data_IF_316362150596
#
_entry.id   IF_316362150596
#
_cell.length_a   1.000
_cell.length_b   1.000
_cell.length_c   1.000
_cell.angle_alpha   90.00
_cell.angle_beta   90.00
_cell.angle_gamma   90.00
#
_symmetry.space_group_name_H-M   'P 1'
#
loop_
_entity.id
_entity.type
_entity.pdbx_description
1 polymer ?
#
# COMPACT_ATOMS: atom_id res chain seq x y z
N UNK A 1 13.18 -33.31 51.18
CA UNK A 1 13.32 -33.14 49.92
C UNK A 1 12.79 -31.59 48.98
N UNK A 2 13.65 -30.69 49.39
CA UNK A 2 14.62 -30.66 47.88
C UNK A 2 14.13 -30.38 47.05
N UNK A 3 14.21 -29.48 46.30
CA UNK A 3 15.07 -28.19 45.73
C UNK A 3 14.60 -27.57 44.67
N UNK A 4 15.24 -25.82 44.74
CA UNK A 4 15.66 -24.90 43.67
C UNK A 4 14.69 -23.89 44.09
N UNK A 5 14.75 -22.73 44.47
CA UNK A 5 14.28 -21.71 44.02
C UNK A 5 15.38 -20.92 42.92
N UNK A 6 15.33 -20.72 41.76
CA UNK A 6 15.80 -20.05 40.59
C UNK A 6 15.95 -18.48 40.75
N UNK A 7 17.08 -18.02 41.04
CA UNK A 7 17.07 -16.51 40.93
C UNK A 7 17.11 -16.00 39.32
N UNK A 8 16.49 -14.65 39.16
CA UNK A 8 16.82 -13.97 37.69
C UNK A 8 17.85 -13.98 37.27
N UNK A 9 17.81 -14.04 36.10
CA UNK A 9 19.34 -13.80 35.35
C UNK A 9 20.19 -12.14 35.21
N UNK A 10 21.35 -12.26 35.59
CA UNK A 10 22.04 -10.99 35.35
C UNK A 10 22.42 -10.52 33.92
N UNK A 11 21.99 -9.42 33.75
CA UNK A 11 22.27 -8.48 32.79
C UNK A 11 23.92 -8.80 32.65
N UNK A 12 24.11 -9.24 30.98
CA UNK A 12 25.40 -9.06 30.70
C UNK A 12 26.07 -8.03 30.34
N UNK A 13 27.28 -7.92 30.92
CA UNK A 13 28.01 -6.72 31.01
C UNK A 13 28.29 -6.08 29.39
N UNK A 14 27.88 -6.34 28.56
CA UNK A 14 28.03 -6.19 27.14
C UNK A 14 27.10 -5.44 26.39
N UNK A 15 25.63 -5.25 27.39
CA UNK A 15 24.69 -4.12 26.92
C UNK A 15 24.75 -2.69 27.30
N UNK A 16 25.72 -2.59 28.25
CA UNK A 16 25.87 -1.68 28.93
C UNK A 16 27.10 -0.26 28.29
N UNK A 17 28.08 -1.46 27.51
CA UNK A 17 29.45 -0.85 26.55
C UNK A 17 28.77 -0.59 24.97
N UNK A 18 27.27 -0.92 24.67
CA UNK A 18 26.87 -0.83 23.38
C UNK A 18 26.19 0.95 23.84
N UNK A 19 25.62 0.95 24.73
CA UNK A 19 24.69 2.59 25.04
C UNK A 19 25.62 3.36 25.07
N UNK A 20 26.53 2.76 26.50
CA UNK A 20 27.74 4.13 26.27
C UNK A 20 28.64 4.86 24.72
N UNK A 21 28.39 3.84 24.39
CA UNK A 21 29.36 4.18 22.66
C UNK A 21 28.54 4.99 21.83
N UNK A 22 27.20 4.89 21.89
CA UNK A 22 25.85 5.42 20.96
C UNK A 22 25.72 6.94 21.30
N UNK A 23 25.84 7.36 22.75
CA UNK A 23 25.89 8.73 23.84
C UNK A 23 26.98 9.33 23.21
N UNK A 24 28.31 8.50 22.79
CA UNK A 24 29.30 9.73 23.16
C UNK A 24 29.67 9.98 20.97
N UNK A 25 28.92 9.06 20.57
CA UNK A 25 28.87 9.40 18.70
C UNK A 25 27.85 10.41 18.49
N UNK A 26 26.94 11.04 19.34
CA UNK A 26 25.80 11.88 19.68
C UNK A 26 26.39 13.21 19.64
N UNK A 27 27.34 13.27 20.39
CA UNK A 27 27.67 14.24 21.19
C UNK A 27 29.09 14.93 20.44
N UNK A 28 29.65 14.16 19.65
CA UNK A 28 30.82 14.90 18.75
C UNK A 28 30.34 15.52 17.56
N UNK A 29 28.83 15.19 17.14
CA UNK A 29 28.49 15.76 15.97
C UNK A 29 27.72 16.92 16.09
N UNK A 30 27.64 17.32 17.40
CA UNK A 30 26.95 18.92 17.63
C UNK A 30 27.97 19.60 17.83
N UNK A 31 29.07 19.49 18.39
CA UNK A 31 30.21 20.76 18.38
C UNK A 31 31.35 20.78 17.27
N UNK A 32 30.83 20.41 16.33
CA UNK A 32 31.59 20.57 14.79
C UNK A 32 31.13 21.97 13.84
N UNK A 33 30.01 22.14 14.09
CA UNK A 33 29.06 23.09 13.41
C UNK A 33 29.35 24.24 13.81
N UNK A 34 29.59 24.86 15.08
CA UNK A 34 30.06 26.05 15.63
C UNK A 34 31.34 26.64 16.01
N UNK A 35 32.18 27.14 14.78
CA UNK A 35 32.98 27.49 15.00
C UNK A 35 33.82 28.15 13.33
N UNK A 36 33.71 28.81 12.91
CA UNK A 36 34.13 29.86 11.58
C UNK A 36 34.49 31.30 11.93
N UNK A 37 36.01 31.22 12.37
CA UNK A 37 36.84 32.57 12.66
C UNK A 37 37.90 32.43 12.80
N UNK A 38 38.76 32.76 11.90
CA UNK A 38 39.78 34.14 11.39
C UNK A 38 41.49 33.97 12.74
N UNK A 39 42.18 33.68 11.90
CA UNK A 39 43.68 34.48 11.57
C UNK A 39 44.43 34.25 12.90
N UNK A 40 45.94 33.97 12.75
CA UNK A 40 46.89 34.26 13.28
C UNK A 40 47.99 33.59 14.14
N UNK A 41 49.36 33.44 13.33
CA UNK A 41 50.35 33.21 14.19
C UNK A 41 51.14 31.93 14.72
N UNK A 42 52.14 31.93 13.71
CA UNK A 42 53.77 31.67 14.13
C UNK A 42 53.81 30.50 14.82
N UNK A 43 55.13 29.12 15.13
CA UNK A 43 55.59 28.30 16.29
C UNK A 43 55.67 27.23 16.04
N UNK A 44 56.71 26.57 15.39
CA UNK A 44 58.02 26.15 15.67
C UNK A 44 57.22 24.15 16.19
N UNK A 45 57.84 23.52 15.41
CA UNK A 45 58.65 22.39 15.55
C UNK A 45 58.08 20.91 16.30
N UNK A 46 57.84 19.26 15.24
CA UNK A 46 58.94 18.78 15.86
C UNK A 46 57.74 17.00 16.12
N UNK A 47 57.72 16.42 15.16
CA UNK A 47 56.89 14.87 15.08
C UNK A 47 57.13 14.64 13.49
N UNK A 48 58.50 14.07 12.92
CA UNK A 48 58.64 13.01 12.23
C UNK A 48 58.21 11.98 12.59
N UNK A 49 57.22 10.98 11.82
CA UNK A 49 56.70 9.85 11.55
C UNK A 49 55.51 9.55 10.55
N UNK A 50 55.48 9.64 9.44
CA UNK A 50 53.95 9.34 8.97
C UNK A 50 54.21 10.00 7.41
N UNK A 51 54.84 10.76 6.33
CA UNK A 51 54.93 11.23 5.74
C UNK A 51 54.59 10.78 4.12
N UNK A 52 54.80 9.45 4.04
CA UNK A 52 55.06 8.31 3.12
C UNK A 52 53.82 8.87 2.43
N UNK A 53 53.39 7.90 2.96
CA UNK A 53 51.96 7.66 2.62
C UNK A 53 51.13 9.14 2.03
N UNK A 54 50.83 10.39 2.48
CA UNK A 54 49.89 11.35 2.23
C UNK A 54 50.63 11.93 0.93
N UNK A 55 52.06 11.68 0.40
CA UNK A 55 52.42 12.04 -0.28
C UNK A 55 52.07 11.28 -1.62
N UNK A 56 51.86 9.67 -1.62
CA UNK A 56 51.85 9.11 -2.66
C UNK A 56 50.24 9.36 -3.08
N UNK A 57 49.39 9.18 -1.96
CA UNK A 57 48.08 9.82 -2.26
C UNK A 57 47.65 10.97 -3.21
N UNK A 58 48.61 11.96 -2.52
CA UNK A 58 48.27 13.65 -3.28
C UNK A 58 48.79 13.51 -4.48
N UNK A 59 49.93 12.57 -4.74
CA UNK A 59 50.15 12.57 -6.09
C UNK A 59 49.74 11.98 -7.16
N UNK A 60 49.12 10.81 -6.75
CA UNK A 60 47.76 10.24 -7.27
C UNK A 60 46.72 10.91 -7.30
N UNK A 61 46.24 11.73 -6.98
CA UNK A 61 45.40 12.55 -6.74
C UNK A 61 45.15 13.77 -7.86
N UNK A 62 46.51 14.43 -7.88
CA UNK A 62 46.98 15.13 -8.64
C UNK A 62 47.07 14.98 -10.56
N UNK A 63 47.83 13.91 -10.14
CA UNK A 63 47.91 13.27 -11.62
C UNK A 63 46.73 12.60 -12.37
N UNK A 64 45.75 12.10 -11.61
CA UNK A 64 45.20 11.40 -12.28
C UNK A 64 43.42 12.50 -12.05
N UNK A 65 43.84 13.77 -12.13
CA UNK A 65 42.61 14.76 -12.10
C UNK A 65 41.28 14.75 -11.45
N UNK A 66 41.44 14.25 -10.51
CA UNK A 66 40.16 13.83 -9.78
C UNK A 66 39.13 15.04 -8.98
N UNK A 67 40.01 15.36 -8.73
CA UNK A 67 39.59 17.06 -7.71
C UNK A 67 39.93 18.16 -8.96
N UNK A 68 38.87 18.81 -8.82
CA UNK A 68 38.80 20.06 -9.72
C UNK A 68 38.82 20.43 -8.80
N UNK A 69 38.14 20.84 -6.98
CA UNK A 69 38.00 21.51 -6.50
C UNK A 69 38.43 21.22 -4.89
N UNK A 70 38.94 21.97 -4.37
CA UNK A 70 39.41 22.06 -3.03
C UNK A 70 38.80 21.17 -2.23
N UNK A 71 37.80 21.38 -2.19
CA UNK A 71 36.53 20.97 -1.57
C UNK A 71 36.39 19.27 -1.84
N UNK A 72 36.50 18.51 -2.89
CA UNK A 72 36.51 17.43 -3.44
C UNK A 72 37.61 16.40 -3.17
N UNK A 73 38.61 17.16 -2.16
CA UNK A 73 40.09 16.45 -1.99
C UNK A 73 39.90 15.45 -1.02
N UNK A 74 39.18 15.76 -0.03
CA UNK A 74 38.83 14.33 0.86
C UNK A 74 37.62 13.85 1.22
N UNK A 75 36.92 13.83 -0.03
CA UNK A 75 36.00 12.69 -0.20
C UNK A 75 37.11 11.87 -1.51
N UNK A 76 37.41 11.93 -1.78
CA UNK A 76 38.81 11.49 -3.02
C UNK A 76 39.71 10.86 -2.39
N UNK A 77 40.12 11.67 -1.06
CA UNK A 77 41.04 10.54 -0.26
C UNK A 77 40.46 9.27 0.57
N UNK A 78 38.99 9.85 0.78
CA UNK A 78 38.41 8.21 1.48
C UNK A 78 37.98 7.76 0.20
N UNK A 79 37.48 7.90 -0.83
CA UNK A 79 37.27 6.50 -2.19
C UNK A 79 38.62 5.67 -2.20
N UNK A 80 39.67 6.63 -2.16
CA UNK A 80 41.03 5.85 -2.64
C UNK A 80 41.69 5.05 -0.95
N UNK A 81 41.10 5.17 -0.19
CA UNK A 81 41.45 4.32 1.08
C UNK A 81 40.70 3.43 1.25
N UNK A 82 38.94 3.34 0.78
CA UNK A 82 38.46 2.50 0.60
C UNK A 82 38.76 1.60 -0.35
N UNK A 83 38.95 2.08 -1.86
CA UNK A 83 39.74 0.52 -2.70
C UNK A 83 40.87 -0.06 -2.09
N UNK A 84 42.17 1.10 -1.69
CA UNK A 84 42.72 0.73 -1.21
C UNK A 84 42.83 -0.75 0.18
N UNK A 85 42.09 -0.42 0.98
CA UNK A 85 41.49 -1.40 1.96
C UNK A 85 40.71 -2.71 1.36
N UNK A 86 39.99 -2.71 0.41
CA UNK A 86 39.32 -3.82 -0.33
C UNK A 86 40.16 -4.55 -1.31
N UNK A 87 41.25 -3.89 -2.19
CA UNK A 87 41.95 -4.26 -2.54
C UNK A 87 42.99 -5.11 -1.54
N UNK A 88 43.41 -4.76 -0.62
CA UNK A 88 44.28 -5.22 0.55
C UNK A 88 43.42 -6.37 1.15
N UNK A 89 42.18 -6.84 1.56
CA UNK A 89 41.13 -7.51 1.39
C UNK A 89 40.86 -8.45 0.71
N UNK A 90 40.94 -8.33 -0.47
CA UNK A 90 40.89 -9.69 -1.05
C UNK A 90 41.81 -10.65 -1.07
N UNK A 91 41.08 -11.68 -0.94
CA UNK A 91 41.96 -12.91 -1.58
C UNK A 91 43.58 -13.31 -2.50
N UNK A 92 44.46 -13.55 -1.89
CA UNK A 92 45.87 -13.47 -2.81
C UNK A 92 45.60 -14.12 -4.42
N UNK A 93 45.32 -13.49 -5.42
CA UNK A 93 45.38 -13.98 -6.81
C UNK A 93 43.93 -13.44 -7.45
N UNK A 94 43.39 -12.76 -6.56
CA UNK A 94 41.88 -12.68 -7.07
C UNK A 94 41.87 -10.90 -7.88
N UNK A 95 42.92 -10.35 -7.96
CA UNK A 95 43.36 -9.13 -8.99
C UNK A 95 44.38 -9.86 -10.05
N UNK A 96 43.26 -10.40 -10.66
CA UNK A 96 43.71 -10.67 -12.18
C UNK A 96 43.35 -9.54 -13.39
N UNK A 97 44.83 -8.52 -13.62
CA UNK A 97 45.28 -8.15 -14.73
C UNK A 97 44.25 -7.11 -15.08
N UNK A 98 42.86 -7.04 -15.23
CA UNK A 98 41.69 -5.85 -15.41
C UNK A 98 41.80 -5.55 -13.68
N UNK A 99 41.70 -4.42 -13.72
CA UNK A 99 41.26 -3.52 -12.35
C UNK A 99 39.99 -3.12 -12.63
N UNK A 100 39.42 -3.03 -13.76
CA UNK A 100 37.65 -2.51 -14.11
C UNK A 100 36.94 -3.57 -13.71
N UNK A 101 37.13 -4.85 -14.04
CA UNK A 101 36.58 -5.67 -14.01
C UNK A 101 36.47 -6.21 -12.16
N UNK A 102 37.53 -6.07 -11.72
CA UNK A 102 37.62 -6.05 -10.10
C UNK A 102 36.37 -4.98 -9.53
N UNK A 103 36.97 -3.60 -9.64
CA UNK A 103 36.06 -2.98 -9.50
C UNK A 103 34.54 -3.02 -10.04
N UNK A 104 33.88 -3.40 -10.88
CA UNK A 104 32.61 -3.97 -11.58
C UNK A 104 32.11 -5.48 -10.59
N UNK A 105 32.87 -6.25 -10.68
CA UNK A 105 32.91 -6.99 -9.55
C UNK A 105 32.64 -6.99 -8.05
N UNK A 106 33.02 -5.86 -7.18
CA UNK A 106 32.78 -5.40 -6.43
C UNK A 106 31.67 -4.50 -5.81
N UNK A 107 31.47 -3.72 -6.67
CA UNK A 107 30.14 -3.16 -6.90
C UNK A 107 29.04 -4.21 -6.91
N UNK A 108 28.73 -4.85 -7.80
CA UNK A 108 27.79 -5.63 -7.72
C UNK A 108 27.45 -6.58 -6.66
N UNK A 109 28.81 -7.46 -6.41
CA UNK A 109 28.59 -7.67 -4.19
C UNK A 109 28.11 -7.03 -3.52
N UNK A 110 28.63 -5.44 -3.41
CA UNK A 110 27.79 -4.09 -2.43
C UNK A 110 26.27 -4.44 -2.91
N UNK A 111 25.72 -4.27 -4.47
CA UNK A 111 24.51 -3.90 -4.96
C UNK A 111 23.74 -5.36 -4.51
N UNK A 112 24.20 -6.26 -4.35
CA UNK A 112 23.61 -7.94 -4.28
C UNK A 112 23.17 -7.55 -2.58
N UNK A 113 24.42 -7.34 -1.43
CA UNK A 113 24.35 -7.03 -0.45
C UNK A 113 23.38 -5.77 0.03
N UNK A 114 23.04 -5.13 -0.74
CA UNK A 114 22.13 -3.85 -0.42
C UNK A 114 20.69 -4.30 -1.10
N UNK A 115 20.68 -5.14 -2.21
CA UNK A 115 19.17 -5.58 -2.32
C UNK A 115 18.65 -6.65 -1.90
N UNK A 116 19.44 -7.44 -1.17
CA UNK A 116 18.90 -8.34 0.11
C UNK A 116 18.73 -7.39 1.12
N UNK A 117 19.34 -6.76 1.82
CA UNK A 117 18.47 -5.74 2.84
C UNK A 117 17.45 -4.79 2.25
N UNK A 118 17.27 -4.51 1.36
CA UNK A 118 16.19 -3.82 0.51
C UNK A 118 15.22 -4.74 0.73
N UNK A 119 14.89 -5.76 0.25
CA UNK A 119 14.12 -6.58 -0.09
C UNK A 119 13.65 -7.10 1.36
N UNK A 120 14.52 -7.03 2.69
CA UNK A 120 13.96 -6.93 4.02
C UNK A 120 13.21 -5.97 4.04
N UNK A 121 13.40 -4.45 3.93
CA UNK A 121 12.50 -3.35 4.14
C UNK A 121 11.23 -3.28 3.42
N UNK A 122 11.58 -3.75 2.15
CA UNK A 122 10.14 -3.63 1.31
C UNK A 122 9.20 -4.98 1.35
N UNK A 123 9.57 -6.12 1.83
CA UNK A 123 8.66 -6.99 2.29
C UNK A 123 7.93 -6.92 3.78
N UNK A 124 8.37 -5.90 4.73
CA UNK A 124 8.18 -6.01 5.75
C UNK A 124 6.66 -5.58 5.75
N UNK A 125 5.47 -6.11 6.38
CA UNK A 125 4.26 -6.57 6.23
C UNK A 125 3.74 -4.95 6.68
N UNK A 126 4.28 -3.90 7.54
CA UNK A 126 4.16 -3.14 8.10
C UNK A 126 4.51 -2.03 6.98
N UNK A 127 5.39 -1.81 6.45
CA UNK A 127 5.75 -0.81 5.16
C UNK A 127 5.13 -1.32 3.99
N UNK A 128 4.30 -3.02 3.30
CA UNK A 128 3.76 -3.26 1.94
C UNK A 128 2.64 -2.40 2.52
N UNK A 129 1.94 -2.74 3.50
CA UNK A 129 0.57 -2.42 4.23
C UNK A 129 0.27 -0.56 3.79
N UNK A 130 1.37 -0.38 4.80
CA UNK A 130 1.73 1.51 3.90
C UNK A 130 1.87 2.07 2.77
N UNK A 131 2.94 1.42 2.06
CA UNK A 131 3.03 1.36 0.66
C UNK A 131 1.83 0.28 -0.26
N UNK A 132 0.82 0.24 -0.20
CA UNK A 132 0.04 -0.01 -0.61
C UNK A 132 -1.20 0.96 -0.87
N UNK A 133 -1.20 1.38 0.44
CA UNK A 133 -2.24 2.27 0.83
C UNK A 133 -2.26 3.96 -0.06
N UNK A 134 -0.51 4.30 0.02
CA UNK A 134 -0.26 5.18 -0.19
C UNK A 134 -0.63 5.08 -2.02
N UNK A 135 0.34 4.61 -2.51
CA UNK A 135 0.21 4.34 -3.68
C UNK A 135 -1.11 3.88 -4.59
N UNK A 136 -1.85 3.41 -3.80
CA UNK A 136 -3.12 2.93 -3.91
C UNK A 136 -4.06 4.65 -4.09
N UNK A 137 -3.88 5.91 -3.11
CA UNK A 137 -4.23 6.44 -3.06
C UNK A 137 -3.70 7.65 -4.13
N UNK A 138 -2.08 7.31 -4.39
CA UNK A 138 -1.60 8.03 -5.46
C UNK A 138 -2.22 7.77 -7.00
N UNK A 139 -2.70 6.54 -7.06
CA UNK A 139 -3.43 5.82 -8.30
C UNK A 139 -4.14 6.96 -8.73
N UNK A 140 -5.30 7.06 -7.41
CA UNK A 140 -6.59 7.41 -7.37
C UNK A 140 -6.60 8.95 -7.81
N UNK A 141 -5.41 9.52 -7.09
CA UNK A 141 -5.52 10.71 -7.42
C UNK A 141 -5.11 11.51 -8.78
N UNK A 142 -3.90 10.88 -9.38
CA UNK A 142 -3.36 11.14 -10.62
C UNK A 142 -4.25 10.38 -11.78
N UNK A 143 -5.03 9.53 -11.28
CA UNK A 143 -6.16 8.86 -12.24
C UNK A 143 -7.64 9.67 -12.03
N UNK A 144 -7.40 10.71 -11.75
CA UNK A 144 -8.93 11.57 -11.12
C UNK A 144 -8.45 13.13 -12.44
N UNK A 145 -9.11 13.38 -12.49
CA UNK A 145 -9.70 14.40 -13.10
C UNK A 145 -10.00 15.52 -12.24
N UNK A 146 -9.48 16.13 -11.19
CA UNK A 146 -9.62 16.88 -10.47
C UNK A 146 -10.18 18.33 -10.80
N UNK A 147 -11.21 19.08 -10.69
CA UNK A 147 -11.65 20.54 -10.58
C UNK A 147 -12.84 21.11 -9.62
N UNK A 148 -13.20 22.01 -10.21
CA UNK A 148 -13.70 23.10 -9.38
C UNK A 148 -15.21 22.28 -9.00
N UNK A 149 -15.59 21.29 -9.72
CA UNK A 149 -16.61 20.21 -9.91
C UNK A 149 -16.18 18.83 -8.55
N UNK A 150 -14.64 18.29 -9.20
CA UNK A 150 -14.76 17.35 -8.72
C UNK A 150 -13.20 17.30 -7.76
N UNK A 151 -13.52 17.09 -6.28
CA UNK A 151 -12.99 17.01 -5.17
C UNK A 151 -12.46 16.15 -4.71
N UNK A 152 -11.08 15.39 -4.07
CA UNK A 152 -11.01 14.78 -3.28
C UNK A 152 -10.94 15.43 -1.98
N UNK A 153 -10.87 14.65 -1.04
CA UNK A 153 -10.49 15.49 0.54
C UNK A 153 -10.05 14.23 1.18
N UNK A 154 -8.90 14.27 2.15
CA UNK A 154 -8.53 12.90 2.42
C UNK A 154 -8.44 13.36 3.80
N UNK A 155 -8.89 11.64 4.88
CA UNK A 155 -9.03 12.02 6.43
C UNK A 155 -7.83 11.03 6.51
N UNK A 156 -7.08 11.06 7.28
CA UNK A 156 -6.22 10.05 7.68
C UNK A 156 -6.92 9.68 9.14
N UNK A 157 -7.49 8.61 8.74
CA UNK A 157 -8.04 7.44 10.45
C UNK A 157 -7.66 6.05 10.52
N UNK A 158 -7.40 5.68 11.84
CA UNK A 158 -7.10 4.05 11.89
C UNK A 158 -8.40 3.79 11.91
N UNK A 159 -8.89 2.34 11.21
CA UNK A 159 -10.06 1.53 11.09
C UNK A 159 -10.20 1.71 12.86
N UNK A 160 -9.59 1.53 13.56
CA UNK A 160 -9.22 1.03 15.10
C UNK A 160 -9.76 2.40 15.45
N UNK A 161 -9.50 3.83 15.05
CA UNK A 161 -10.02 4.97 16.22
C UNK A 161 -11.29 5.19 15.02
N UNK A 162 -11.84 4.49 14.18
CA UNK A 162 -13.03 4.64 13.33
C UNK A 162 -13.93 3.88 14.46
N UNK A 163 -13.71 2.47 14.75
CA UNK A 163 -14.49 1.53 15.43
C UNK A 163 -14.51 2.74 17.08
N UNK A 164 -13.90 2.91 17.55
CA UNK A 164 -13.65 3.72 18.91
C UNK A 164 -14.37 5.27 18.66
N UNK A 165 -14.12 5.87 17.62
CA UNK A 165 -15.37 6.80 17.66
C UNK A 165 -16.78 6.62 17.77
N UNK A 166 -17.19 5.27 16.56
CA UNK A 166 -18.35 5.23 16.24
C UNK A 166 -19.14 4.61 17.57
N UNK A 167 -18.01 3.59 18.19
CA UNK A 167 -18.78 2.96 19.65
C UNK A 167 -18.94 3.79 20.77
N UNK A 168 -17.94 4.59 21.03
CA UNK A 168 -17.89 5.61 22.20
C UNK A 168 -18.85 6.59 22.36
N UNK A 169 -19.69 6.89 20.74
CA UNK A 169 -21.23 7.39 20.81
C UNK A 169 -22.02 7.05 21.13
N UNK A 170 -22.81 7.77 22.20
CA UNK A 170 -24.16 7.12 22.69
C UNK A 170 -25.05 6.78 21.60
N UNK A 171 -24.93 8.23 20.79
CA UNK A 171 -25.60 7.58 18.91
C UNK A 171 -25.01 7.82 18.15
N UNK A 172 -25.04 7.15 16.80
CA UNK A 172 -24.24 7.47 15.74
C UNK A 172 -24.04 8.80 15.05
N UNK A 173 -24.80 10.01 15.48
CA UNK A 173 -24.80 10.92 15.23
C UNK A 173 -24.05 11.93 15.96
N UNK A 174 -23.57 11.53 16.68
CA UNK A 174 -22.48 12.70 17.54
C UNK A 174 -21.19 11.92 17.26
N UNK A 175 -20.83 11.19 16.67
CA UNK A 175 -19.39 10.94 16.00
C UNK A 175 -19.13 11.64 15.27
N UNK A 176 -17.41 11.14 15.37
CA UNK A 176 -16.67 12.33 14.34
C UNK A 176 -16.45 12.10 12.81
N UNK A 177 -17.12 10.86 12.68
CA UNK A 177 -17.73 10.77 11.15
C UNK A 177 -18.19 11.61 10.77
N UNK A 178 -19.95 10.98 11.95
CA UNK A 178 -20.95 11.94 11.48
C UNK A 178 -21.17 13.52 11.12
N UNK A 179 -20.23 14.04 12.40
CA UNK A 179 -19.94 15.70 12.28
C UNK A 179 -18.99 16.02 10.72
N UNK A 180 -18.35 15.63 10.28
CA UNK A 180 -17.45 15.99 9.36
C UNK A 180 -18.09 15.06 7.95
N UNK A 181 -18.75 14.08 7.97
CA UNK A 181 -19.43 13.80 6.94
C UNK A 181 -20.93 14.49 6.60
N UNK A 182 -22.03 14.35 7.72
CA UNK A 182 -23.30 14.81 7.29
C UNK A 182 -23.13 16.42 8.20
N UNK A 183 -22.57 16.89 9.45
CA UNK A 183 -23.41 18.39 9.66
C UNK A 183 -22.57 19.39 9.04
N UNK A 184 -20.77 19.09 9.15
CA UNK A 184 -20.23 20.09 8.30
C UNK A 184 -20.55 20.29 6.67
N UNK A 185 -20.89 19.48 5.91
CA UNK A 185 -20.98 19.21 4.46
C UNK A 185 -22.36 19.60 4.34
N UNK A 186 -23.16 18.18 4.08
CA UNK A 186 -24.31 17.71 3.55
C UNK A 186 -25.45 18.30 4.90
N UNK A 187 -25.47 19.07 5.95
CA UNK A 187 -26.28 19.38 6.97
C UNK A 187 -26.19 21.10 6.73
N UNK A 188 -24.81 21.56 6.65
CA UNK A 188 -24.99 23.27 6.57
C UNK A 188 -25.15 23.97 5.20
N UNK A 189 -25.92 25.00 5.75
CA UNK A 189 -26.42 25.38 4.37
C UNK A 189 -24.81 26.19 3.61
N UNK A 190 -25.40 26.05 2.21
CA UNK A 190 -24.07 26.30 0.73
C UNK A 190 -22.91 25.29 1.59
N UNK A 191 -22.81 24.17 2.18
CA UNK A 191 -21.66 22.99 2.35
C UNK A 191 -21.49 22.46 0.52
N UNK A 192 -20.86 21.53 0.20
CA UNK A 192 -20.93 20.72 -0.61
C UNK A 192 -20.61 19.01 0.02
N UNK A 193 -21.76 18.77 -0.12
CA UNK A 193 -21.97 17.31 0.10
C UNK A 193 -20.87 16.38 -0.13
N UNK A 194 -20.56 15.07 0.29
CA UNK A 194 -19.94 14.03 0.16
C UNK A 194 -20.63 13.27 -1.22
N UNK A 195 -20.27 12.79 -2.46
CA UNK A 195 -20.73 11.96 -3.36
C UNK A 195 -20.52 10.41 -3.28
N UNK A 196 -19.38 10.29 -2.86
CA UNK A 196 -19.20 8.69 -2.21
C UNK A 196 -18.14 9.03 -0.97
N UNK A 197 -17.96 8.06 0.03
CA UNK A 197 -16.64 7.79 0.83
C UNK A 197 -16.02 6.28 0.33
N UNK A 198 -14.64 6.27 0.71
CA UNK A 198 -13.82 5.36 0.03
C UNK A 198 -12.79 5.06 1.43
N UNK A 199 -13.41 3.90 1.83
CA UNK A 199 -12.08 3.51 3.23
C UNK A 199 -11.27 2.58 2.58
N UNK A 200 -9.85 2.51 3.12
CA UNK A 200 -8.84 2.00 2.81
C UNK A 200 -8.70 0.73 3.69
N UNK A 201 -10.05 -0.29 4.27
CA UNK A 201 -10.24 -0.77 5.02
C UNK A 201 -10.49 -2.20 4.39
N UNK A 202 -9.82 -3.20 4.89
CA UNK A 202 -10.17 -4.33 4.72
C UNK A 202 -11.51 -4.94 5.74
N UNK A 203 -12.48 -4.90 5.52
CA UNK A 203 -13.72 -5.77 6.02
C UNK A 203 -13.43 -7.29 6.45
N UNK A 204 -13.31 -8.11 7.36
CA UNK A 204 -13.93 -9.47 7.21
C UNK A 204 -15.41 -9.01 7.75
N UNK A 205 -15.62 -10.74 8.30
CA UNK A 205 -16.79 -11.64 9.17
C UNK A 205 -16.79 -11.04 10.52
N UNK A 206 -15.71 -10.78 11.16
CA UNK A 206 -15.30 -10.32 12.48
C UNK A 206 -16.71 -9.50 13.28
N UNK A 207 -17.13 -9.93 14.51
CA UNK A 207 -18.17 -9.41 15.04
C UNK A 207 -17.76 -7.52 14.95
N UNK A 208 -16.22 -7.44 15.69
CA UNK A 208 -16.12 -6.03 15.50
C UNK A 208 -16.04 -5.32 14.18
N UNK A 209 -15.72 -6.32 12.91
CA UNK A 209 -15.83 -5.91 11.56
C UNK A 209 -17.29 -5.29 10.90
N UNK A 210 -18.25 -6.15 11.52
CA UNK A 210 -19.77 -6.34 10.87
C UNK A 210 -20.19 -4.93 11.86
N UNK A 211 -19.83 -5.14 13.18
CA UNK A 211 -20.59 -3.57 13.74
C UNK A 211 -19.80 -2.31 13.49
N UNK A 212 -18.54 -2.48 13.18
CA UNK A 212 -18.27 -1.15 12.24
C UNK A 212 -19.01 -0.80 10.97
N UNK A 213 -18.81 -1.60 10.29
CA UNK A 213 -19.74 -1.67 8.81
C UNK A 213 -21.45 -1.35 9.08
N UNK A 214 -21.63 -1.87 10.29
CA UNK A 214 -23.36 -1.58 10.93
C UNK A 214 -23.22 -0.07 11.30
N UNK A 215 -22.51 0.67 12.04
CA UNK A 215 -22.35 1.97 12.38
C UNK A 215 -21.75 3.28 10.73
N UNK A 216 -21.13 2.69 10.25
CA UNK A 216 -20.57 3.64 9.08
C UNK A 216 -22.33 3.33 8.13
N UNK A 217 -22.73 2.54 7.88
CA UNK A 217 -23.85 2.30 6.47
C UNK A 217 -24.65 3.25 7.24
N UNK A 218 -25.38 3.73 8.87
CA UNK A 218 -26.20 4.07 9.18
C UNK A 218 -25.78 5.96 8.64
N UNK A 219 -24.33 5.95 8.76
CA UNK A 219 -23.79 7.27 9.07
C UNK A 219 -24.02 8.01 7.25
N UNK A 220 -23.85 6.46 6.70
CA UNK A 220 -23.74 6.68 4.98
C UNK A 220 -25.18 7.04 4.60
N UNK A 221 -26.29 6.47 5.45
CA UNK A 221 -27.37 6.54 4.90
C UNK A 221 -28.16 8.09 5.27
N UNK A 222 -27.30 8.21 6.02
CA UNK A 222 -28.07 10.13 6.50
C UNK A 222 -27.34 10.80 5.92
N UNK A 223 -26.64 10.86 5.44
CA UNK A 223 -25.91 11.72 4.27
C UNK A 223 -26.37 11.52 2.68
N UNK A 224 -26.59 10.19 2.22
CA UNK A 224 -27.09 9.56 1.20
C UNK A 224 -25.39 9.57 0.67
N UNK A 225 -24.33 8.90 1.14
CA UNK A 225 -23.03 9.04 0.95
C UNK A 225 -22.86 7.70 0.67
N UNK A 226 -22.71 6.39 -0.43
CA UNK A 226 -22.24 4.97 -0.23
C UNK A 226 -20.65 4.92 -0.33
N UNK A 227 -20.33 4.00 1.14
CA UNK A 227 -19.11 3.78 1.28
C UNK A 227 -18.68 2.73 0.61
N UNK A 228 -17.61 2.73 0.05
CA UNK A 228 -16.79 1.74 -0.35
C UNK A 228 -15.71 1.48 0.10
N UNK A 229 -15.26 -0.36 0.09
CA UNK A 229 -13.72 -0.44 0.76
C UNK A 229 -13.70 -1.60 0.37
N UNK A 230 -12.80 -2.33 0.80
CA UNK A 230 -12.41 -3.34 0.44
C UNK A 230 -12.66 -4.77 1.71
N UNK A 231 -13.00 -5.85 1.04
CA UNK A 231 -13.15 -7.21 1.68
C UNK A 231 -11.93 -7.47 1.75
N UNK A 232 -11.81 -8.13 3.43
CA UNK A 232 -10.60 -9.25 3.19
C UNK A 232 -10.57 -10.67 3.27
N UNK A 233 -9.70 -11.45 2.83
CA UNK A 233 -9.72 -13.04 2.60
C UNK A 233 -10.21 -13.74 4.03
N UNK A 234 -10.00 -13.23 5.22
CA UNK A 234 -10.63 -13.53 6.35
C UNK A 234 -12.45 -13.92 6.05
N UNK A 235 -13.05 -12.97 5.30
CA UNK A 235 -14.30 -12.73 5.15
C UNK A 235 -14.71 -13.74 4.12
N UNK A 236 -13.90 -14.91 3.55
CA UNK A 236 -14.06 -16.03 3.16
C UNK A 236 -13.83 -17.22 3.86
N UNK A 237 -13.21 -17.10 4.87
CA UNK A 237 -12.21 -18.34 5.93
C UNK A 237 -11.09 -18.58 5.09
N UNK A 238 -10.97 -17.53 4.21
CA UNK A 238 -9.27 -17.97 3.59
C UNK A 238 -7.97 -17.54 4.32
N UNK A 239 -6.86 -17.69 3.61
CA UNK A 239 -5.83 -16.76 4.27
C UNK A 239 -4.78 -16.06 3.23
N UNK A 240 -5.91 -16.74 2.24
CA UNK A 240 -5.63 -15.93 0.87
C UNK A 240 -5.97 -16.19 -0.16
N UNK A 241 -6.35 -14.90 -0.88
CA UNK A 241 -7.23 -14.63 -2.12
C UNK A 241 -7.53 -16.10 -3.19
N UNK A 242 -5.61 -16.38 -3.19
CA UNK A 242 -5.25 -17.38 -4.09
C UNK A 242 -6.21 -18.69 -3.42
N UNK A 243 -6.93 -18.88 -2.70
CA UNK A 243 -7.34 -20.18 -2.42
C UNK A 243 -9.18 -20.28 -2.74
N UNK A 244 -9.74 -18.76 -3.52
CA UNK A 244 -10.96 -18.62 -4.34
C UNK A 244 -11.56 -19.44 -4.88
N UNK A 245 -10.40 -20.72 -5.65
CA UNK A 245 -10.65 -21.36 -7.05
C UNK A 245 -11.02 -23.20 -5.48
N UNK A 246 -11.04 -23.29 -4.85
CA UNK A 246 -10.70 -24.11 -4.16
C UNK A 246 -12.62 -24.99 -3.35
N UNK A 247 -13.38 -23.84 -2.95
CA UNK A 247 -14.84 -24.08 -2.59
C UNK A 247 -15.66 -24.05 -3.89
N UNK A 248 -16.54 -25.45 -4.07
CA UNK A 248 -17.31 -25.48 -4.79
C UNK A 248 -18.34 -24.27 -4.69
N UNK A 249 -18.98 -24.18 -4.05
CA UNK A 249 -20.28 -23.27 -3.09
C UNK A 249 -19.50 -21.94 -2.53
N UNK A 250 -19.48 -20.97 -3.17
CA UNK A 250 -18.88 -19.97 -1.82
C UNK A 250 -20.29 -19.36 -1.12
N UNK A 251 -21.46 -19.66 -0.84
CA UNK A 251 -22.92 -19.16 -0.57
C UNK A 251 -22.79 -20.26 0.82
N UNK A 252 -22.22 -21.17 0.50
CA UNK A 252 -22.69 -22.69 2.03
C UNK A 252 -21.47 -21.93 3.02
N UNK A 253 -20.35 -20.63 2.58
CA UNK A 253 -19.18 -20.53 3.63
C UNK A 253 -20.02 -19.21 4.32
N UNK A 254 -21.50 -19.08 3.84
CA UNK A 254 -21.95 -17.83 4.76
C UNK A 254 -23.11 -18.26 5.48
N UNK A 255 -23.25 -19.89 5.22
CA UNK A 255 -24.52 -20.23 6.23
C UNK A 255 -24.03 -20.75 7.58
N UNK A 256 -23.12 -20.53 7.48
CA UNK A 256 -22.24 -20.76 9.03
C UNK A 256 -22.59 -20.24 10.40
N UNK A 257 -22.11 -20.55 10.97
CA UNK A 257 -22.66 -20.20 12.71
C UNK A 257 -22.04 -19.11 12.66
N UNK A 258 -20.72 -18.44 12.46
CA UNK A 258 -19.73 -18.02 12.43
C UNK A 258 -20.53 -16.12 11.48
N UNK A 259 -20.98 -16.33 10.16
CA UNK A 259 -21.55 -15.67 9.74
C UNK A 259 -23.04 -15.23 9.90
N UNK A 260 -23.62 -15.22 10.94
CA UNK A 260 -24.77 -14.93 11.81
C UNK A 260 -24.84 -13.44 11.36
N UNK A 261 -24.20 -12.96 12.19
CA UNK A 261 -23.89 -11.37 12.38
C UNK A 261 -23.95 -11.00 10.66
N UNK A 262 -23.16 -11.02 9.59
CA UNK A 262 -23.26 -10.59 8.73
C UNK A 262 -24.09 -10.83 8.22
N UNK A 263 -25.03 -12.01 7.95
CA UNK A 263 -26.24 -12.08 7.32
C UNK A 263 -27.16 -11.18 7.74
N UNK A 264 -27.29 -10.94 9.32
CA UNK A 264 -28.27 -10.17 10.23
C UNK A 264 -27.54 -8.47 8.91
N UNK A 265 -26.73 -8.48 9.35
CA UNK A 265 -26.33 -6.78 8.77
C UNK A 265 -26.81 -6.88 7.21
N UNK A 266 -26.45 -7.66 6.70
CA UNK A 266 -27.00 -7.63 4.51
C UNK A 266 -28.58 -7.15 4.60
N UNK A 267 -29.06 -7.85 5.94
CA UNK A 267 -30.52 -8.20 5.78
C UNK A 267 -31.20 -6.43 6.22
N UNK A 268 -30.16 -5.35 6.64
CA UNK A 268 -30.53 -4.04 7.24
C UNK A 268 -30.88 -3.42 6.13
N UNK A 269 -31.75 -2.68 5.98
CA UNK A 269 -32.14 -1.56 5.05
C UNK A 269 -30.75 -0.62 4.86
N UNK A 270 -29.77 0.22 5.56
CA UNK A 270 -28.71 0.89 5.43
C UNK A 270 -27.95 -0.04 5.19
N UNK A 271 -27.37 -1.19 5.00
CA UNK A 271 -26.58 -1.65 4.57
C UNK A 271 -25.97 -1.61 2.72
N UNK A 272 -27.41 -1.25 1.89
CA UNK A 272 -27.13 -0.59 0.83
C UNK A 272 -25.99 0.51 0.44
N UNK A 273 -25.76 1.12 1.41
CA UNK A 273 -24.87 2.19 1.71
C UNK A 273 -23.24 1.81 1.69
N UNK A 274 -23.54 0.22 1.80
CA UNK A 274 -21.81 -0.82 2.50
C UNK A 274 -21.86 -1.36 1.15
N UNK A 275 -20.51 -0.84 0.32
CA UNK A 275 -19.77 -2.08 -0.53
C UNK A 275 -18.67 -2.49 -0.47
N UNK A 276 -18.20 -3.65 -0.73
CA UNK A 276 -16.96 -4.16 -0.68
C UNK A 276 -16.61 -4.74 -2.73
N UNK A 277 -15.40 -4.22 -2.27
CA UNK A 277 -14.32 -4.52 -3.24
C UNK A 277 -13.19 -5.53 -2.83
N UNK A 278 -13.04 -6.99 -4.28
CA UNK A 278 -12.43 -7.07 -4.13
C UNK A 278 -11.76 -8.08 -5.78
N UNK A 279 -11.01 -8.92 -5.48
CA UNK A 279 -9.95 -8.66 -4.62
C UNK A 279 -8.53 -7.69 -4.58
N UNK A 280 -7.76 -7.59 -4.09
CA UNK A 280 -6.49 -6.67 -4.12
C UNK A 280 -5.97 -6.39 -5.82
N UNK A 281 -5.63 -5.24 -5.71
CA UNK A 281 -4.61 -4.90 -6.87
C UNK A 281 -3.28 -4.71 -7.14
N UNK A 282 -2.57 -4.90 -7.67
CA UNK A 282 -1.45 -4.89 -7.95
C UNK A 282 -0.98 -3.39 -8.33
N UNK A 283 -0.46 -2.79 -7.23
CA UNK A 283 0.12 -1.42 -6.92
C UNK A 283 1.23 -0.81 -7.77
N UNK A 284 2.11 -1.36 -7.74
CA UNK A 284 3.84 -1.11 -8.25
C UNK A 284 4.20 -2.56 -8.95
N UNK A 285 5.02 -2.84 -10.28
CA UNK A 285 6.25 -3.23 -10.86
C UNK A 285 7.16 -3.26 -9.92
N UNK A 286 8.19 -4.94 -9.39
CA UNK A 286 8.60 -5.43 -8.64
C UNK A 286 10.31 -4.44 -9.64
N UNK A 287 10.87 -4.12 -8.45
CA UNK A 287 12.23 -3.23 -9.04
C UNK A 287 13.13 -4.50 -9.41
N UNK A 288 13.53 -3.76 -10.94
CA UNK A 288 14.63 -4.48 -11.55
C UNK A 288 15.12 -3.85 -12.90
N UNK A 289 16.22 -4.36 -13.52
CA UNK A 289 16.75 -3.53 -14.58
C UNK A 289 15.71 -3.80 -15.79
N UNK A 290 15.05 -4.72 -16.14
CA UNK A 290 14.63 -4.57 -16.89
C UNK A 290 12.69 -4.09 -16.75
N UNK A 291 12.23 -4.33 -15.71
CA UNK A 291 11.04 -4.08 -15.41
C UNK A 291 11.15 -2.20 -14.81
N UNK A 292 12.05 -2.01 -14.06
CA UNK A 292 11.59 -0.39 -12.97
C UNK A 292 12.87 -0.27 -12.65
N UNK A 293 13.92 0.30 -13.32
CA UNK A 293 15.29 0.23 -12.80
C UNK A 293 15.24 1.52 -11.84
N UNK A 294 16.62 1.31 -10.51
CA UNK A 294 16.03 2.33 -9.75
C UNK A 294 17.62 3.18 -9.67
N UNK A 295 17.64 4.91 -9.80
CA UNK A 295 18.74 5.69 -9.87
C UNK A 295 19.53 4.92 -8.81
N UNK A 296 21.20 4.88 -9.33
CA UNK A 296 21.87 5.45 -8.03
C UNK A 296 22.59 3.89 -7.34
N UNK A 297 22.16 2.58 -7.37
CA UNK A 297 22.28 0.78 -7.34
C UNK A 297 21.55 0.32 -8.42
N UNK A 298 21.98 -0.90 -8.48
CA UNK A 298 21.69 -1.78 -9.27
C UNK A 298 20.95 -3.08 -8.61
N UNK A 299 19.37 -2.64 -8.07
CA UNK A 299 18.56 -3.04 -7.12
C UNK A 299 18.08 -3.91 -8.03
N UNK A 300 17.83 -5.50 -7.28
CA UNK A 300 16.89 -6.26 -8.21
C UNK A 300 16.28 -6.95 -7.14
N UNK A 301 14.88 -6.82 -7.00
CA UNK A 301 13.60 -7.48 -6.00
C UNK A 301 13.25 -8.84 -6.30
N UNK A 302 13.69 -9.31 -5.06
CA UNK A 302 13.74 -10.74 -5.14
C UNK A 302 12.13 -11.25 -5.22
N UNK A 303 11.55 -11.56 -6.44
CA UNK A 303 10.14 -11.82 -6.40
C UNK A 303 10.49 -13.29 -7.34
N UNK A 304 9.68 -14.39 -7.24
CA UNK A 304 9.68 -15.63 -7.60
C UNK A 304 8.41 -16.04 -8.86
N UNK A 305 7.59 -14.67 -8.53
CA UNK A 305 6.18 -14.60 -9.44
C UNK A 305 5.39 -15.66 -8.86
N UNK A 306 5.58 -16.65 -7.76
CA UNK A 306 4.40 -17.64 -7.07
C UNK A 306 4.00 -17.21 -5.76
N UNK A 307 4.87 -16.49 -5.32
CA UNK A 307 4.63 -16.13 -3.79
C UNK A 307 3.80 -14.43 -4.27
N UNK A 308 2.35 -14.76 -3.34
CA UNK A 308 2.16 -13.23 -3.88
C UNK A 308 2.32 -12.33 -2.65
N UNK A 309 2.97 -12.91 -1.46
CA UNK A 309 3.03 -11.81 -0.11
C UNK A 309 4.34 -10.72 -0.50
N UNK A 310 5.18 -11.23 -1.42
CA UNK A 310 6.14 -10.22 -2.10
C UNK A 310 5.65 -9.01 -3.12
N UNK A 311 4.88 -8.81 -3.33
CA UNK A 311 4.33 -7.96 -4.05
C UNK A 311 3.80 -7.20 -3.86
N UNK A 312 3.27 -5.66 -4.08
CA UNK A 312 3.28 -4.42 -3.34
C UNK A 312 1.50 -4.37 -3.93
N UNK A 313 0.65 -5.62 -3.09
CA UNK A 313 -0.99 -5.13 -3.16
C UNK A 313 -1.44 -3.96 -2.68
N UNK A 314 -2.60 -3.18 -3.12
CA UNK A 314 -3.22 -2.54 -2.60
C UNK A 314 -5.08 -2.55 -3.02
N UNK A 315 -5.77 -1.80 -2.01
CA UNK A 315 -7.43 -1.80 -2.27
C UNK A 315 -8.01 -1.66 -3.63
N UNK A 316 -9.00 -2.59 -4.14
CA UNK A 316 -9.25 -2.45 -5.42
C UNK A 316 -10.59 -1.29 -4.69
N UNK A 317 -10.37 -1.12 -3.75
CA UNK A 317 -11.82 0.11 -3.78
C UNK A 317 -11.25 1.71 -4.61
N UNK A 318 -9.75 2.09 -3.89
CA UNK A 318 -9.65 2.89 -4.99
C UNK A 318 -9.75 2.54 -6.54
N UNK A 319 -9.98 1.62 -7.05
CA UNK A 319 -9.96 0.96 -8.70
C UNK A 319 -11.75 1.93 -8.52
N UNK A 320 -12.37 0.89 -7.97
CA UNK A 320 -13.77 1.27 -8.01
C UNK A 320 -13.87 2.89 -8.49
N UNK A 321 -13.40 3.84 -6.83
CA UNK A 321 -13.37 5.10 -6.87
C UNK A 321 -13.17 5.88 -8.11
N UNK A 322 -11.56 5.51 -9.16
CA UNK A 322 -11.17 5.71 -10.22
C UNK A 322 -12.20 5.90 -11.39
N UNK A 323 -13.22 4.71 -11.43
CA UNK A 323 -14.49 4.93 -11.88
C UNK A 323 -15.25 5.51 -11.96
N UNK A 324 -16.00 5.97 -10.61
CA UNK A 324 -16.68 6.32 -10.33
C UNK A 324 -16.54 8.25 -10.49
N UNK A 325 -15.09 8.84 -10.04
CA UNK A 325 -15.01 10.05 -10.94
C UNK A 325 -14.48 10.14 -12.01
N UNK A 326 -13.65 9.08 -12.92
CA UNK A 326 -14.18 9.22 -14.21
C UNK A 326 -15.71 8.92 -15.29
N UNK A 327 -16.51 8.74 -14.59
CA UNK A 327 -18.01 8.47 -14.81
C UNK A 327 -17.99 10.01 -14.81
N UNK A 328 -18.17 10.76 -13.78
CA UNK A 328 -18.67 11.88 -13.19
C UNK A 328 -17.47 12.74 -13.83
N UNK A 329 -16.34 12.70 -14.68
CA UNK A 329 -15.94 13.42 -15.52
C UNK A 329 -16.69 13.77 -16.35
N UNK A 330 -16.85 12.86 -17.07
CA UNK A 330 -17.23 11.95 -18.79
C UNK A 330 -18.50 12.81 -18.47
N UNK A 331 -19.28 11.97 -17.88
CA UNK A 331 -21.23 12.26 -18.00
C UNK A 331 -21.65 13.23 -16.97
N UNK A 332 -21.28 13.78 -16.01
CA UNK A 332 -21.39 14.35 -14.53
C UNK A 332 -22.40 13.66 -13.81
N UNK A 333 -22.74 12.33 -13.69
CA UNK A 333 -23.47 11.42 -13.74
C UNK A 333 -22.64 10.36 -13.24
N UNK A 334 -22.46 9.53 -11.89
CA UNK A 334 -22.06 8.42 -11.56
C UNK A 334 -22.44 6.64 -11.90
N UNK A 335 -23.33 6.86 -12.79
CA UNK A 335 -24.13 5.51 -13.13
C UNK A 335 -23.05 4.59 -13.77
N UNK A 336 -22.24 5.06 -15.05
CA UNK A 336 -21.31 4.50 -15.82
C UNK A 336 -20.41 4.01 -15.30
N UNK A 337 -20.00 2.83 -14.07
CA UNK A 337 -19.28 2.28 -13.39
C UNK A 337 -18.84 0.84 -13.33
N UNK A 338 -19.71 0.17 -14.57
CA UNK A 338 -19.76 -0.70 -14.66
C UNK A 338 -19.79 -1.95 -16.12
N UNK A 339 -19.04 -3.27 -16.29
CA UNK A 339 -19.02 -3.56 -17.70
C UNK A 339 -18.15 -2.92 -18.20
N UNK A 340 -17.04 -3.81 -19.51
CA UNK A 340 -16.01 -3.40 -20.06
C UNK A 340 -16.38 -1.69 -21.09
N UNK A 341 -17.53 -1.83 -21.23
CA UNK A 341 -18.25 -0.44 -22.50
C UNK A 341 -18.61 0.18 -21.49
N UNK A 342 -19.18 -0.48 -20.57
CA UNK A 342 -20.11 0.36 -19.30
C UNK A 342 -19.44 1.40 -18.18
N UNK A 343 -18.15 1.73 -18.45
CA UNK A 343 -17.33 2.71 -17.64
C UNK A 343 -16.87 1.57 -16.06
N UNK A 344 -17.00 0.35 -16.42
CA UNK A 344 -16.09 -0.57 -15.40
C UNK A 344 -14.73 -0.90 -15.48
N UNK A 345 -14.15 -0.31 -16.88
CA UNK A 345 -12.96 -1.21 -17.32
C UNK A 345 -11.75 -0.30 -16.28
N UNK A 346 -10.77 -0.90 -15.51
CA UNK A 346 -9.55 -0.42 -14.99
C UNK A 346 -7.88 -1.13 -15.88
N UNK A 347 -7.77 0.00 -16.77
CA UNK A 347 -6.52 0.18 -17.61
C UNK A 347 -4.73 0.54 -16.97
N UNK A 348 -4.26 -0.46 -17.60
CA UNK A 348 -2.88 0.32 -17.03
C UNK A 348 -2.74 -0.12 -15.80
N UNK A 349 -3.10 -1.94 -15.53
CA UNK A 349 -2.37 -2.24 -14.36
C UNK A 349 -1.08 -2.76 -14.59
N UNK A 350 -0.23 -2.93 -14.00
CA UNK A 350 1.20 -3.34 -13.77
C UNK A 350 1.08 -4.81 -14.35
N UNK A 351 1.97 -5.20 -15.22
CA UNK A 351 1.58 -6.61 -15.83
C UNK A 351 3.09 -7.02 -15.79
N UNK A 352 3.20 -8.16 -14.55
CA UNK A 352 4.95 -8.42 -14.11
C UNK A 352 5.39 -9.59 -15.20
N UNK A 353 6.13 -9.70 -16.07
CA UNK A 353 6.20 -10.53 -16.46
C UNK A 353 7.74 -12.04 -15.78
N UNK A 354 7.25 -13.25 -15.81
CA UNK A 354 8.46 -13.82 -15.01
C UNK A 354 8.51 -15.25 -16.12
N UNK A 355 9.39 -15.93 -15.47
CA UNK A 355 9.56 -17.61 -16.24
C UNK A 355 9.08 -18.49 -15.54
N UNK A 356 7.90 -19.25 -15.75
CA UNK A 356 8.00 -20.36 -15.56
C UNK A 356 9.06 -21.33 -15.07
N UNK A 357 9.25 -22.36 -14.47
CA UNK A 357 9.76 -23.71 -14.34
C UNK A 357 9.81 -24.39 -15.54
N UNK A 358 8.82 -24.08 -16.06
CA UNK A 358 9.35 -24.98 -17.85
C UNK A 358 9.89 -24.25 -18.38
N UNK A 359 10.23 -23.09 -18.65
CA UNK A 359 10.56 -22.18 -19.62
C UNK A 359 9.81 -21.35 -20.44
N UNK A 360 8.71 -21.42 -19.71
CA UNK A 360 7.37 -20.65 -20.71
C UNK A 360 7.24 -18.77 -19.56
N UNK A 361 7.35 -17.86 -20.69
CA UNK A 361 6.74 -17.04 -20.14
C UNK A 361 5.79 -16.35 -20.06
N UNK A 362 5.34 -16.03 -18.65
CA UNK A 362 4.10 -15.95 -18.16
C UNK A 362 3.79 -14.68 -17.40
N UNK A 363 2.75 -13.77 -17.58
CA UNK A 363 2.21 -12.79 -17.13
C UNK A 363 1.62 -12.51 -15.56
N UNK A 364 1.89 -12.36 -14.48
CA UNK A 364 1.66 -12.66 -13.14
C UNK A 364 -0.01 -11.52 -13.65
N UNK A 365 -0.64 -12.31 -12.91
CA UNK A 365 -2.36 -11.63 -12.16
C UNK A 365 -2.13 -10.46 -11.87
N UNK A 366 -2.93 -9.13 -12.40
CA UNK A 366 -2.50 -7.75 -12.19
C UNK A 366 -3.52 -7.99 -11.15
N UNK A 367 -4.27 -8.68 -10.63
CA UNK A 367 -5.16 -8.87 -9.73
C UNK A 367 -4.71 -9.92 -8.50
N UNK A 368 -4.99 -9.78 -7.59
CA UNK A 368 -3.83 -11.49 -6.74
C UNK A 368 -4.36 -13.04 -7.30
N UNK A 369 -5.86 -12.97 -7.73
CA UNK A 369 -6.78 -14.47 -8.21
C UNK A 369 -7.54 -13.86 -9.33
N UNK A 370 -7.52 -14.70 -10.31
CA UNK A 370 -8.33 -15.04 -11.98
C UNK A 370 -9.66 -14.88 -11.41
N UNK A 371 -10.94 -14.27 -11.85
CA UNK A 371 -12.00 -14.48 -11.00
C UNK A 371 -12.51 -15.11 -12.27
N UNK A 372 -13.24 -16.30 -12.50
CA UNK A 372 -14.03 -16.45 -13.24
C UNK A 372 -15.57 -16.00 -13.62
N UNK A 373 -16.35 -16.11 -14.88
CA UNK A 373 -17.26 -15.72 -15.06
C UNK A 373 -18.51 -16.21 -13.79
N UNK A 374 -18.53 -17.71 -13.68
CA UNK A 374 -19.42 -18.28 -12.35
C UNK A 374 -19.13 -17.63 -11.25
N UNK A 375 -17.80 -17.52 -10.86
CA UNK A 375 -17.36 -17.30 -9.58
C UNK A 375 -17.83 -15.37 -9.51
N UNK A 376 -17.65 -14.49 -10.28
CA UNK A 376 -18.13 -12.94 -9.91
C UNK A 376 -19.54 -13.36 -10.21
N UNK A 377 -20.80 -14.01 -10.73
CA UNK A 377 -21.89 -14.42 -9.89
C UNK A 377 -22.01 -14.40 -9.27
N UNK A 378 -21.55 -15.85 -8.76
CA UNK A 378 -21.58 -16.28 -6.77
C UNK A 378 -21.12 -15.16 -5.87
N UNK A 379 -20.28 -14.11 -5.76
CA UNK A 379 -19.75 -13.39 -5.33
C UNK A 379 -20.75 -11.44 -5.51
N UNK A 380 -21.32 -11.97 -6.73
CA UNK A 380 -22.09 -10.47 -6.98
C UNK A 380 -23.72 -10.97 -6.21
N UNK A 381 -24.20 -12.27 -6.38
CA UNK A 381 -25.29 -12.94 -5.11
C UNK A 381 -24.92 -12.65 -4.25
N UNK A 382 -23.52 -12.48 -3.61
CA UNK A 382 -23.14 -12.35 -2.28
C UNK A 382 -22.86 -11.01 -1.69
N UNK A 383 -23.46 -10.00 -2.76
CA UNK A 383 -23.09 -9.03 -2.17
C UNK A 383 -21.33 -7.67 -2.30
N UNK A 384 -20.86 -8.52 -3.05
CA UNK A 384 -19.14 -8.29 -3.09
C UNK A 384 -19.11 -8.04 -4.92
N UNK A 385 -18.52 -7.11 -5.40
CA UNK A 385 -17.61 -6.70 -6.75
C UNK A 385 -16.78 -7.14 -6.59
N UNK A 386 -16.28 -7.95 -7.57
CA UNK A 386 -14.98 -8.45 -7.77
C UNK A 386 -14.67 -7.76 -9.47
N UNK A 387 -12.99 -7.55 -8.84
CA UNK A 387 -12.32 -7.12 -10.42
C UNK A 387 -12.08 -8.00 -10.69
N UNK A 388 -12.71 -8.44 -12.15
CA UNK A 388 -12.25 -9.45 -13.02
C UNK A 388 -11.27 -8.81 -13.68
N UNK A 389 -9.65 -9.85 -13.88
CA UNK A 389 -9.10 -9.89 -14.43
C UNK A 389 -9.17 -10.38 -15.92
N UNK A 390 -8.47 -9.81 -17.15
CA UNK A 390 -8.61 -9.97 -18.90
C UNK A 390 -7.29 -10.48 -19.02
N UNK A 391 -7.57 -12.27 -19.10
CA UNK A 391 -6.26 -12.85 -19.14
C UNK A 391 -5.37 -12.58 -20.01
N UNK A 392 -4.32 -12.32 -20.16
CA UNK A 392 -2.97 -12.05 -21.12
C UNK A 392 -2.96 -10.43 -21.33
N UNK A 393 -3.46 -9.71 -20.57
CA UNK A 393 -3.55 -8.30 -20.88
C UNK A 393 -3.49 -7.65 -19.65
N UNK A 394 -3.63 -6.21 -19.90
CA UNK A 394 -2.95 -5.35 -18.75
C UNK A 394 -4.18 -4.14 -18.06
N UNK A 395 -5.60 -4.92 -18.25
CA UNK A 395 -6.97 -4.85 -18.15
C UNK A 395 -7.74 -5.40 -16.89
N UNK A 396 -8.54 -5.11 -16.16
CA UNK A 396 -9.38 -5.74 -15.47
C UNK A 396 -10.64 -5.25 -15.68
N UNK A 397 -12.02 -5.51 -15.23
CA UNK A 397 -13.40 -5.04 -15.32
C UNK A 397 -14.37 -5.67 -14.03
N UNK A 398 -15.08 -4.10 -13.40
CA UNK A 398 -16.14 -5.11 -12.20
C UNK A 398 -17.19 -5.21 -13.70
N UNK A 399 -17.78 -5.75 -13.30
CA UNK A 399 -18.95 -6.26 -13.70
C UNK A 399 -20.29 -6.66 -13.20
N UNK A 400 -19.98 -6.95 -12.08
CA UNK A 400 -21.04 -7.05 -10.79
C UNK A 400 -20.86 -5.20 -10.73
N UNK A 401 -22.17 -4.81 -9.67
CA UNK A 401 -22.60 -3.68 -9.06
C UNK A 401 -22.88 -3.92 -7.92
N UNK A 402 -23.01 -4.56 -7.15
CA UNK A 402 -23.85 -5.20 -5.55
C UNK A 402 -23.07 -4.29 -4.61
N UNK A 403 -24.26 -3.78 -3.79
CA UNK A 403 -23.51 -3.24 -2.47
C UNK A 403 -23.85 -4.58 -1.97
N UNK A 404 -23.76 -4.72 -0.44
CA UNK A 404 -23.81 -5.72 0.67
C UNK A 404 -24.99 -5.93 1.02
N UNK A 405 -26.26 -5.28 0.99
CA UNK A 405 -27.92 -5.16 0.87
C UNK A 405 -27.95 -7.06 0.04
N UNK A 406 -28.48 -7.84 1.24
CA UNK A 406 -29.78 -8.81 0.54
C UNK A 406 -30.92 -7.94 0.05
N UNK A 407 -31.46 -8.37 -1.10
CA UNK A 407 -32.80 -7.43 -1.55
C UNK A 407 -33.68 -8.76 -0.74
N UNK A 408 -34.66 -8.18 -0.25
CA UNK A 408 -36.00 -8.43 0.54
C UNK A 408 -36.81 -9.00 -0.87
N UNK A 409 -37.01 -10.32 -0.39
CA UNK A 409 -38.21 -10.85 -1.55
C UNK A 409 -39.66 -10.60 -0.82
N UNK A 410 -40.43 -10.16 -2.19
CA UNK A 410 -42.12 -9.43 -2.13
C UNK A 410 -42.90 -10.85 -2.51
N UNK A 411 -44.29 -10.47 -2.45
CA UNK A 411 -45.15 -11.35 -3.18
C UNK A 411 -45.32 -11.29 -4.49
N UNK A 412 -44.80 -9.71 -4.89
CA UNK A 412 -45.11 -8.76 -6.04
C UNK A 412 -44.35 -8.59 -6.88
N UNK A 413 -43.76 -9.01 -8.30
CA UNK A 413 -42.56 -9.15 -8.91
C UNK A 413 -42.07 -7.29 -9.04
N UNK A 414 -43.13 -6.45 -9.64
CA UNK A 414 -42.80 -5.11 -9.32
C UNK A 414 -41.66 -4.56 -8.25
N UNK A 415 -42.50 -4.73 -7.20
CA UNK A 415 -42.06 -5.28 -5.35
C UNK A 415 -40.51 -5.19 -5.59
N UNK A 416 -40.27 -7.09 -6.20
CA UNK A 416 -38.84 -7.42 -6.06
C UNK A 416 -37.46 -6.60 -7.15
N UNK A 417 -38.23 -6.27 -8.79
CA UNK A 417 -37.12 -5.63 -9.02
C UNK A 417 -36.96 -4.51 -8.63
N UNK A 418 -37.73 -3.58 -7.82
CA UNK A 418 -37.67 -2.16 -7.47
C UNK A 418 -36.19 -2.69 -6.11
N UNK A 419 -36.80 -3.53 -5.22
CA UNK A 419 -35.44 -4.02 -4.24
C UNK A 419 -34.20 -4.36 -5.00
N UNK A 420 -34.27 -4.85 -5.95
CA UNK A 420 -33.06 -5.55 -6.70
C UNK A 420 -32.28 -4.25 -7.35
N UNK A 421 -33.01 -3.28 -7.53
CA UNK A 421 -32.39 -1.99 -7.93
C UNK A 421 -31.54 -0.90 -7.21
N UNK A 422 -32.79 -1.67 -5.87
CA UNK A 422 -31.97 -0.63 -4.84
C UNK A 422 -30.80 -1.11 -4.18
N UNK A 423 -30.34 -2.44 -4.61
CA UNK A 423 -29.15 -3.06 -3.64
C UNK A 423 -28.12 -2.79 -4.54
N UNK A 424 -28.33 -2.20 -5.71
CA UNK A 424 -27.43 -1.71 -6.70
C UNK A 424 -26.57 -0.42 -6.64
N UNK A 425 -25.20 -0.07 -6.23
CA UNK A 425 -24.35 0.63 -6.28
C UNK A 425 -24.49 1.84 -7.58
N UNK A 426 -24.66 1.75 -8.70
CA UNK A 426 -25.03 2.89 -9.93
C UNK A 426 -26.22 3.09 -9.11
N UNK A 427 -27.54 2.93 -9.28
CA UNK A 427 -29.04 3.69 -8.63
C UNK A 427 -28.31 4.12 -7.43
N UNK A 428 -27.62 3.54 -6.49
CA UNK A 428 -27.75 4.42 -5.14
C UNK A 428 -26.70 5.79 -4.97
N UNK A 429 -25.73 5.61 -5.77
CA UNK A 429 -24.83 6.77 -6.07
C UNK A 429 -25.83 7.98 -6.92
N UNK A 430 -26.63 7.61 -7.76
CA UNK A 430 -27.53 8.36 -8.90
C UNK A 430 -28.49 9.08 -7.81
N UNK A 431 -29.33 8.10 -7.28
CA UNK A 431 -30.34 8.61 -5.99
C UNK A 431 -29.51 9.38 -5.06
N UNK A 432 -29.01 9.46 -4.28
CA UNK A 432 -27.81 9.83 -3.35
C UNK A 432 -27.30 10.96 -4.20
N UNK A 433 -26.94 11.66 -5.28
CA UNK A 433 -26.70 12.72 -6.01
C UNK A 433 -27.97 13.69 -6.38
N UNK A 434 -29.30 12.51 -6.06
CA UNK A 434 -30.98 13.22 -6.58
C UNK A 434 -31.23 13.82 -5.06
N UNK A 435 -30.38 14.10 -3.60
CA UNK A 435 -31.25 14.05 -2.95
C UNK A 435 -30.55 15.12 -1.87
N UNK A 436 -28.67 15.10 -2.53
CA UNK A 436 -27.68 16.48 -2.73
C UNK A 436 -28.21 17.27 -3.66
N UNK A 437 -28.69 17.32 -4.47
CA UNK A 437 -30.01 18.33 -5.92
C UNK A 437 -30.89 19.07 -5.16
N UNK A 438 -31.77 18.14 -4.30
CA UNK A 438 -32.58 18.46 -3.89
C UNK A 438 -32.65 19.64 -2.46
N UNK A 439 -31.48 19.12 -1.61
CA UNK A 439 -31.77 19.69 -0.36
C UNK A 439 -30.71 20.75 -0.92
N UNK A 440 -29.46 20.81 -1.70
CA UNK A 440 -28.97 22.12 -1.96
C UNK A 440 -29.87 23.02 -2.74
#
# INVERSE_FOLDING_TARGET
MADNKKTPPTQTTEQMAVQDTATAVTSTAETAVATGGSSGGSGGSGGTGGSGGSSLLNSIIQNGKLARDPSQLDNTRQMIAEFVNQVAAAPKGSVVDDVYSFIVSRISGIDSTLSLQMDEIVHDPAFQTFEGSWRGLYKLVMGTETSESLKLKLWVVTKQELLDDLGRAVEFDQSQLFKKVYEQQYGTYGGVPFSCLVGDYEFGRGPQDVELATLISNVAACAFTPFITAASASMFNFDSFTEMSQPRDLSKLFDGTDAIKWRSFRQTEDSRYFTLTLPHVLMRLPYGQASNPVEGFDYEETVDGRDNTKFCWGSSAYAMAQNITSAFFLYKWTAAIRGVEGGGLVSDLPAFTYKTPHGDLTVKCPTETAITDRREKELSDLGFIALCYCKDTDYAAFFGSQTAQLPKIYEDDSANANAEISARLPYMLTSSRFAHYIKA
#
